data_IF_042969447408
#
_entry.id   IF_042969447408
#
_cell.length_a   1.000
_cell.length_b   1.000
_cell.length_c   1.000
_cell.angle_alpha   90.00
_cell.angle_beta   90.00
_cell.angle_gamma   90.00
#
_symmetry.space_group_name_H-M   'P 1'
#
loop_
_entity.id
_entity.type
_entity.pdbx_description
1 polymer ?
#
# COMPACT_ATOMS: atom_id res chain seq x y z
N UNK A 1 38.79 7.62 -11.65
CA UNK A 1 37.95 6.88 -10.77
C UNK A 1 36.74 6.80 -10.99
N UNK A 2 36.77 5.32 -12.03
CA UNK A 2 34.92 5.28 -12.28
C UNK A 2 34.32 4.06 -10.83
N UNK A 3 33.16 4.91 -10.19
CA UNK A 3 32.32 4.33 -9.59
C UNK A 3 31.48 2.89 -10.23
N UNK A 4 31.91 1.48 -10.17
CA UNK A 4 31.06 1.13 -10.77
C UNK A 4 29.69 0.88 -9.69
N UNK A 5 28.64 1.36 -10.42
CA UNK A 5 27.65 1.00 -9.98
C UNK A 5 26.99 -0.36 -10.03
N UNK A 6 27.00 -1.35 -8.97
CA UNK A 6 26.37 -2.55 -9.11
C UNK A 6 25.30 -2.66 -9.38
N UNK A 7 24.66 -3.27 -10.38
CA UNK A 7 23.27 -3.01 -11.31
C UNK A 7 23.33 -4.53 -10.40
N UNK A 8 22.59 -5.00 -9.50
CA UNK A 8 22.05 -6.28 -9.02
C UNK A 8 20.58 -6.86 -10.42
N UNK A 9 21.71 -7.37 -11.12
CA UNK A 9 21.42 -8.26 -11.87
C UNK A 9 20.69 -9.83 -11.50
N UNK A 10 19.38 -10.50 -11.62
CA UNK A 10 18.93 -11.24 -11.26
C UNK A 10 18.67 -12.44 -12.32
N UNK A 11 19.92 -13.39 -11.96
CA UNK A 11 20.50 -14.63 -12.71
C UNK A 11 19.68 -15.45 -12.83
N UNK A 12 19.03 -16.18 -13.87
CA UNK A 12 18.16 -17.31 -13.97
C UNK A 12 18.99 -18.62 -14.45
N UNK A 13 19.17 -19.60 -13.54
CA UNK A 13 19.76 -21.03 -13.55
C UNK A 13 18.85 -22.33 -14.13
N UNK A 14 19.06 -23.19 -14.82
CA UNK A 14 17.69 -23.78 -15.12
C UNK A 14 17.90 -24.81 -14.32
N UNK A 15 18.32 -25.24 -13.19
CA UNK A 15 18.36 -26.31 -12.02
C UNK A 15 18.10 -26.11 -10.53
N UNK A 16 16.94 -25.60 -10.50
CA UNK A 16 16.02 -25.72 -9.01
C UNK A 16 15.87 -24.42 -8.53
N UNK A 17 15.86 -23.17 -9.02
CA UNK A 17 15.30 -22.18 -8.00
C UNK A 17 14.65 -21.20 -9.01
N UNK A 18 13.13 -20.49 -8.75
CA UNK A 18 11.88 -19.92 -9.55
C UNK A 18 12.37 -18.23 -9.86
N UNK A 19 12.32 -18.54 -11.02
CA UNK A 19 12.54 -16.83 -10.92
C UNK A 19 11.04 -16.84 -12.37
N UNK A 20 10.15 -15.96 -12.28
CA UNK A 20 9.21 -15.58 -12.86
C UNK A 20 9.25 -14.33 -13.81
N UNK A 21 8.72 -14.39 -14.86
CA UNK A 21 8.52 -13.53 -16.34
C UNK A 21 7.44 -12.36 -15.95
N UNK A 22 7.73 -11.17 -16.16
CA UNK A 22 6.40 -10.36 -16.09
C UNK A 22 6.26 -9.33 -17.67
N UNK A 23 5.47 -9.43 -17.68
CA UNK A 23 5.30 -8.64 -18.96
C UNK A 23 5.06 -8.93 -20.70
N UNK A 24 5.14 -8.46 -21.81
CA UNK A 24 5.18 -8.59 -22.94
C UNK A 24 5.94 -9.77 -23.32
N UNK A 25 7.21 -9.44 -22.61
CA UNK A 25 8.49 -10.11 -22.55
C UNK A 25 8.24 -11.82 -22.13
N UNK A 26 7.16 -11.79 -21.68
CA UNK A 26 6.99 -14.01 -21.34
C UNK A 26 6.01 -13.84 -22.62
N UNK A 27 5.68 -13.05 -23.68
CA UNK A 27 4.66 -13.41 -24.38
C UNK A 27 5.70 -14.58 -25.72
N UNK A 28 7.44 -13.96 -25.79
CA UNK A 28 8.34 -14.50 -26.75
C UNK A 28 9.34 -15.20 -26.14
N UNK A 29 8.96 -15.59 -24.97
CA UNK A 29 10.07 -16.59 -24.51
C UNK A 29 9.90 -18.23 -24.69
N UNK A 30 10.99 -18.60 -25.35
CA UNK A 30 11.22 -19.93 -26.02
C UNK A 30 11.68 -20.79 -24.78
N UNK A 31 12.19 -20.28 -23.74
CA UNK A 31 12.51 -21.22 -22.96
C UNK A 31 14.62 -21.99 -23.07
N UNK A 32 14.67 -20.88 -23.91
CA UNK A 32 16.10 -21.42 -24.18
C UNK A 32 17.55 -20.70 -24.12
N UNK A 33 17.04 -19.45 -23.31
CA UNK A 33 18.11 -18.83 -22.65
C UNK A 33 17.77 -18.09 -21.34
N UNK A 34 18.62 -17.29 -20.00
CA UNK A 34 17.91 -16.97 -19.40
C UNK A 34 17.59 -15.23 -19.80
N UNK A 35 16.50 -14.40 -19.64
CA UNK A 35 15.91 -13.58 -19.69
C UNK A 35 16.63 -12.21 -18.73
N UNK A 36 17.55 -11.79 -18.49
CA UNK A 36 17.51 -10.90 -17.78
C UNK A 36 16.22 -9.63 -17.74
N UNK A 37 16.00 -9.68 -16.42
CA UNK A 37 14.77 -8.44 -16.30
C UNK A 37 15.31 -7.30 -15.34
N UNK A 38 15.86 -6.41 -16.37
CA UNK A 38 16.02 -5.35 -15.34
C UNK A 38 14.96 -4.54 -14.81
N UNK A 39 15.27 -5.08 -13.14
CA UNK A 39 14.44 -3.85 -11.93
C UNK A 39 14.59 -2.76 -12.23
N UNK A 40 13.51 -1.94 -11.72
CA UNK A 40 13.58 -0.35 -12.05
C UNK A 40 14.70 0.41 -11.03
N UNK A 41 15.27 1.23 -11.45
CA UNK A 41 16.36 1.35 -10.72
C UNK A 41 16.15 2.30 -9.37
N UNK A 42 15.08 2.71 -9.29
CA UNK A 42 14.02 3.88 -8.29
C UNK A 42 14.31 2.84 -7.15
N UNK A 43 13.71 1.65 -6.80
CA UNK A 43 13.31 1.05 -5.73
C UNK A 43 13.24 -0.82 -6.30
N UNK A 44 15.23 -1.32 -6.05
CA UNK A 44 15.47 -2.40 -5.81
C UNK A 44 14.79 -3.22 -4.61
N UNK A 45 15.11 -2.66 -3.55
CA UNK A 45 14.71 -3.49 -2.52
C UNK A 45 12.84 -3.63 -2.13
N UNK A 46 12.33 -2.87 -2.66
CA UNK A 46 10.62 -2.67 -2.81
C UNK A 46 10.64 -4.07 -3.95
N UNK A 47 11.18 -3.83 -4.51
CA UNK A 47 10.43 -4.88 -5.49
C UNK A 47 11.06 -6.30 -5.37
N UNK A 48 12.36 -6.51 -4.96
CA UNK A 48 12.88 -8.12 -4.24
C UNK A 48 11.92 -8.30 -2.96
N UNK A 49 11.66 -7.51 -1.92
CA UNK A 49 10.40 -7.69 -1.09
C UNK A 49 9.14 -8.22 -1.55
N UNK A 50 8.48 -7.10 -2.87
CA UNK A 50 7.33 -8.09 -3.78
C UNK A 50 7.23 -9.20 -4.37
N UNK A 51 8.90 -9.70 -4.60
CA UNK A 51 8.60 -11.04 -5.84
C UNK A 51 8.74 -11.80 -4.41
N UNK A 52 9.22 -11.74 -3.51
CA UNK A 52 9.44 -12.64 -2.40
C UNK A 52 8.06 -13.16 -1.91
N UNK A 53 7.53 -12.43 -1.48
CA UNK A 53 6.25 -12.00 -0.92
C UNK A 53 4.98 -12.53 -2.30
N UNK A 54 5.36 -12.43 -3.21
CA UNK A 54 4.04 -13.18 -4.01
C UNK A 54 4.33 -14.91 -4.36
N UNK A 55 6.10 -15.13 -4.63
CA UNK A 55 6.10 -16.18 -4.88
C UNK A 55 6.12 -16.74 -3.58
N UNK A 56 6.21 -16.52 -1.83
CA UNK A 56 6.17 -17.36 -0.63
C UNK A 56 7.53 -18.00 -0.70
N UNK A 57 8.58 -17.28 -1.67
CA UNK A 57 10.04 -17.78 -1.26
C UNK A 57 10.64 -17.36 -0.22
N UNK A 58 9.66 -16.44 0.51
CA UNK A 58 10.50 -16.28 1.75
C UNK A 58 9.40 -15.64 3.27
N UNK A 59 9.40 -16.77 4.29
CA UNK A 59 8.33 -16.61 5.40
C UNK A 59 8.82 -15.00 5.64
N UNK A 60 9.90 -14.78 5.89
CA UNK A 60 10.14 -13.33 6.19
C UNK A 60 9.27 -12.10 5.93
N UNK A 61 9.14 -12.22 4.80
CA UNK A 61 7.91 -11.41 4.40
C UNK A 61 6.88 -11.17 4.85
N UNK A 62 6.34 -12.11 5.52
CA UNK A 62 5.01 -11.81 6.68
C UNK A 62 5.37 -10.84 7.87
N UNK A 63 6.93 -10.61 7.99
CA UNK A 63 6.66 -9.21 9.20
C UNK A 63 7.86 -8.33 8.39
N UNK A 64 7.61 -7.75 7.12
CA UNK A 64 7.81 -6.83 6.31
C UNK A 64 7.50 -5.26 7.44
N UNK A 65 8.81 -4.84 7.50
CA UNK A 65 8.70 -3.29 8.15
C UNK A 65 7.62 -2.15 7.43
N UNK A 66 7.11 -0.93 8.79
CA UNK A 66 6.22 -0.14 7.91
C UNK A 66 6.67 0.44 6.20
N UNK A 67 7.67 0.41 6.30
CA UNK A 67 8.51 1.46 5.06
C UNK A 67 8.11 0.43 4.13
N UNK A 68 8.61 -0.90 3.81
CA UNK A 68 8.48 -1.65 3.34
C UNK A 68 7.45 -2.05 2.88
N UNK A 69 6.97 -1.82 3.45
CA UNK A 69 5.14 -2.32 2.79
C UNK A 69 4.56 -1.62 2.19
N UNK A 70 4.80 0.21 2.80
CA UNK A 70 4.61 1.19 1.80
C UNK A 70 5.01 1.15 0.55
N UNK A 71 6.39 1.02 0.21
CA UNK A 71 7.32 1.22 -0.46
C UNK A 71 6.63 -0.26 -1.99
N UNK A 72 6.55 -1.03 -1.44
CA UNK A 72 5.56 -2.58 -2.09
C UNK A 72 4.75 -1.58 -2.31
N UNK A 73 3.99 -0.91 -1.70
CA UNK A 73 2.29 -0.51 -2.20
C UNK A 73 2.42 0.42 -3.33
N UNK A 74 3.52 1.42 -3.23
CA UNK A 74 3.83 2.27 -4.55
C UNK A 74 3.96 1.49 -5.80
N UNK A 75 4.77 0.36 -5.62
CA UNK A 75 5.21 -0.45 -6.94
C UNK A 75 4.25 -1.13 -7.17
N UNK A 76 3.21 -2.12 -6.01
CA UNK A 76 2.38 -2.57 -6.88
C UNK A 76 1.18 -1.95 -7.68
N UNK A 77 1.02 -0.42 -7.33
CA UNK A 77 -0.01 0.46 -7.80
C UNK A 77 0.95 0.80 -9.34
N UNK A 78 2.32 1.03 -9.12
CA UNK A 78 2.53 1.40 -10.39
C UNK A 78 2.49 0.60 -11.52
N UNK A 79 3.16 -0.67 -10.93
CA UNK A 79 3.22 -1.60 -12.21
C UNK A 79 1.87 -2.75 -12.13
N UNK A 80 0.63 -2.39 -11.53
CA UNK A 80 -0.74 -2.78 -11.51
C UNK A 80 -0.79 -4.13 -11.29
N UNK A 81 0.05 -4.06 -10.19
CA UNK A 81 -0.15 -5.55 -9.39
C UNK A 81 -0.88 -5.68 -8.04
N UNK A 82 -1.53 -4.75 -7.67
CA UNK A 82 -2.63 -3.88 -6.72
C UNK A 82 -3.49 -5.51 -5.97
N UNK A 83 -3.97 -6.20 -7.05
CA UNK A 83 -4.67 -7.45 -7.22
C UNK A 83 -4.06 -8.57 -6.53
N UNK A 84 -2.94 -8.77 -6.91
CA UNK A 84 -1.71 -9.80 -6.62
C UNK A 84 -1.50 -10.16 -5.04
N UNK A 85 -1.21 -8.87 -4.50
CA UNK A 85 -0.94 -8.14 -2.99
C UNK A 85 -2.33 -8.59 -2.90
N UNK A 86 -3.36 -8.74 -2.74
CA UNK A 86 -4.66 -8.46 -1.72
C UNK A 86 -4.15 -9.28 -0.55
N UNK A 87 -3.62 -10.78 -0.18
CA UNK A 87 -3.85 -11.73 0.64
C UNK A 87 -2.80 -10.86 1.77
N UNK A 88 -1.99 -10.77 0.95
CA UNK A 88 -0.23 -10.30 1.54
C UNK A 88 -0.77 -9.20 2.18
N UNK A 89 -1.44 -8.30 1.60
CA UNK A 89 -1.32 -6.67 2.27
C UNK A 89 -2.47 -6.33 3.44
N UNK A 90 -3.66 -8.31 3.45
CA UNK A 90 -4.21 -8.16 4.74
C UNK A 90 -3.71 -8.37 5.55
N UNK A 91 -2.00 -9.22 5.46
CA UNK A 91 -1.61 -9.51 6.71
C UNK A 91 -0.89 -8.63 7.27
N UNK A 92 -0.22 -8.16 6.48
CA UNK A 92 0.58 -6.87 6.57
C UNK A 92 -0.22 -5.34 7.25
N UNK A 93 -1.13 -5.30 6.45
CA UNK A 93 -1.95 -4.34 7.56
C UNK A 93 -3.03 -4.82 8.24
N UNK A 94 -3.17 -6.20 8.54
CA UNK A 94 -3.61 -6.95 9.91
C UNK A 94 -3.42 -6.45 11.50
N UNK A 95 -4.20 -6.34 12.14
CA UNK A 95 -3.73 -5.83 13.96
C UNK A 95 -3.47 -7.04 14.13
N UNK A 96 -2.00 -6.41 14.99
CA UNK A 96 -2.09 -5.17 15.62
C UNK A 96 -0.79 -4.15 14.94
N UNK A 97 -0.54 -4.23 13.52
CA UNK A 97 0.16 -3.33 12.64
C UNK A 97 -0.16 -2.19 12.79
N UNK A 98 -1.34 -1.79 13.09
CA UNK A 98 -1.97 0.37 13.27
C UNK A 98 -1.52 -0.21 14.80
N UNK A 99 -1.29 -0.82 15.98
CA UNK A 99 -0.74 -0.48 17.31
C UNK A 99 0.65 0.06 17.36
N UNK A 100 1.65 -0.14 15.42
CA UNK A 100 2.94 0.55 15.31
C UNK A 100 2.90 2.37 15.70
N UNK A 101 3.78 2.52 15.81
CA UNK A 101 4.28 3.81 15.95
C UNK A 101 4.10 4.62 14.66
N UNK A 102 3.67 3.77 13.47
CA UNK A 102 3.54 4.28 11.93
C UNK A 102 2.58 3.03 11.28
N UNK A 103 1.56 3.49 11.29
CA UNK A 103 0.45 2.98 10.89
C UNK A 103 0.13 3.42 8.96
N UNK A 104 0.18 2.20 8.30
CA UNK A 104 0.06 2.11 6.89
C UNK A 104 -1.08 2.66 6.22
N UNK A 105 -1.82 3.75 6.78
CA UNK A 105 -2.60 4.31 5.89
C UNK A 105 -2.79 4.48 4.56
N UNK A 106 -1.24 4.72 4.13
CA UNK A 106 -0.82 5.21 2.55
C UNK A 106 -1.01 3.88 1.89
N UNK A 107 -0.76 2.27 2.65
CA UNK A 107 -0.69 1.19 1.52
C UNK A 107 -1.82 0.58 1.80
N UNK A 108 -2.45 0.54 3.10
CA UNK A 108 -4.35 0.16 2.63
C UNK A 108 -4.97 0.89 1.74
N UNK A 109 -4.42 2.36 1.22
CA UNK A 109 -5.39 3.11 0.19
C UNK A 109 -4.91 2.43 -1.16
N UNK A 110 -3.71 2.28 -1.27
CA UNK A 110 -3.01 1.57 -2.52
C UNK A 110 -3.48 0.20 -2.90
N UNK A 111 -3.35 -0.55 -1.67
CA UNK A 111 -3.67 -1.93 -2.07
C UNK A 111 -5.30 -1.98 -2.25
N UNK A 112 -5.95 -1.36 -1.91
CA UNK A 112 -7.71 -0.97 -1.80
C UNK A 112 -8.01 -2.02 -0.69
N UNK A 113 -7.56 -2.21 0.57
CA UNK A 113 -7.95 -3.04 1.45
C UNK A 113 -8.77 -1.81 2.30
N UNK A 114 -10.17 -2.27 2.02
CA UNK A 114 -11.22 -1.11 2.60
C UNK A 114 -11.35 -1.29 4.00
N UNK A 115 -11.66 -2.63 4.57
CA UNK A 115 -11.88 -3.01 6.00
C UNK A 115 -10.40 -1.95 6.36
N UNK A 116 -8.99 -2.41 6.79
CA UNK A 116 -7.81 -2.15 6.99
C UNK A 116 -7.76 -0.72 6.88
N UNK A 117 -8.25 -0.11 5.71
CA UNK A 117 -7.78 1.20 5.56
C UNK A 117 -9.19 2.23 6.46
N UNK A 118 -10.29 1.61 6.68
CA UNK A 118 -11.51 1.99 7.70
C UNK A 118 -10.84 2.09 8.97
N UNK A 119 -10.25 0.81 9.45
CA UNK A 119 -10.10 0.62 10.78
C UNK A 119 -8.87 1.79 11.14
N UNK A 120 -7.81 1.91 10.17
CA UNK A 120 -6.48 2.34 10.62
C UNK A 120 -7.08 3.74 10.28
N UNK A 121 -8.05 4.43 9.74
CA UNK A 121 -8.33 6.17 10.22
C UNK A 121 -8.95 5.73 10.90
N UNK A 122 -9.74 4.75 11.46
CA UNK A 122 -10.35 5.42 12.87
C UNK A 122 -9.91 5.05 14.21
N UNK A 123 -8.58 4.87 13.80
CA UNK A 123 -7.85 4.62 15.17
C UNK A 123 -7.18 6.20 15.30
N UNK A 124 -6.74 6.88 13.78
CA UNK A 124 -6.23 8.06 13.66
C UNK A 124 -7.27 8.56 14.53
N UNK A 125 -9.21 9.21 13.74
CA UNK A 125 -9.58 9.89 14.59
C UNK A 125 -9.68 9.39 15.70
N UNK A 126 -10.10 8.74 16.57
CA UNK A 126 -9.98 8.11 18.27
C UNK A 126 -8.53 8.71 18.66
N UNK A 127 -7.69 8.64 18.33
CA UNK A 127 -6.50 8.59 19.21
C UNK A 127 -6.07 10.55 18.96
N UNK A 128 -6.49 11.17 18.39
CA UNK A 128 -5.78 12.43 18.11
C UNK A 128 -4.34 12.57 17.95
N UNK A 129 -3.83 11.58 17.19
CA UNK A 129 -2.74 11.17 16.45
C UNK A 129 -2.12 12.49 15.61
N UNK A 130 -1.20 13.09 15.59
CA UNK A 130 -0.79 14.23 15.03
C UNK A 130 -0.72 14.22 13.32
N UNK A 131 -1.65 14.05 12.63
CA UNK A 131 -2.11 13.46 11.24
C UNK A 131 -1.02 13.88 10.10
N UNK A 132 -0.35 15.32 10.37
CA UNK A 132 1.30 16.16 9.39
C UNK A 132 2.14 15.43 8.86
N UNK A 133 2.65 14.99 9.93
CA UNK A 133 3.70 13.99 10.06
C UNK A 133 3.35 12.35 9.54
N UNK A 134 2.29 12.11 9.38
CA UNK A 134 2.11 11.02 8.45
C UNK A 134 1.81 11.38 6.75
N UNK A 135 1.04 13.15 6.68
CA UNK A 135 0.75 13.56 5.21
C UNK A 135 2.00 13.98 4.97
N UNK A 136 3.14 14.28 5.34
CA UNK A 136 4.25 14.80 4.85
C UNK A 136 5.66 13.63 4.64
N UNK A 137 4.74 12.25 5.02
CA UNK A 137 5.90 11.02 4.68
C UNK A 137 5.68 9.99 3.87
N UNK A 138 4.49 10.87 2.47
CA UNK A 138 4.33 10.28 1.64
C UNK A 138 5.03 10.55 0.25
N UNK A 139 5.58 9.79 -0.46
CA UNK A 139 5.78 10.50 -1.57
C UNK A 139 4.95 11.34 -3.01
N UNK A 140 3.80 10.28 -2.82
CA UNK A 140 2.48 11.49 -3.44
C UNK A 140 2.29 12.38 -2.77
N UNK A 141 2.34 13.60 -3.26
CA UNK A 141 2.11 14.91 -2.54
C UNK A 141 0.96 15.50 -2.50
N UNK A 142 0.02 14.90 -3.07
CA UNK A 142 -1.27 14.98 -2.94
C UNK A 142 -1.93 14.12 -1.68
N UNK A 143 -1.83 12.95 -2.17
CA UNK A 143 -2.45 11.98 -1.08
C UNK A 143 -2.89 12.10 -0.08
N UNK A 144 -1.17 12.32 0.69
CA UNK A 144 -0.81 12.45 2.03
C UNK A 144 -1.30 13.55 2.72
N UNK A 145 -1.83 14.68 2.45
CA UNK A 145 -2.57 16.09 2.51
C UNK A 145 -4.04 15.83 2.72
N UNK A 146 -4.45 15.00 1.61
CA UNK A 146 -5.66 14.75 1.16
C UNK A 146 -6.37 13.46 2.49
N UNK A 147 -5.90 12.40 2.91
CA UNK A 147 -5.64 12.04 4.01
C UNK A 147 -6.30 12.37 5.26
N UNK A 148 -4.94 13.92 5.49
CA UNK A 148 -4.47 14.62 6.57
C UNK A 148 -5.97 15.48 6.63
N UNK A 149 -6.13 15.82 5.88
CA UNK A 149 -7.83 16.82 5.58
C UNK A 149 -8.97 15.93 5.40
N UNK A 150 -8.56 14.52 5.03
CA UNK A 150 -10.11 13.55 5.41
C UNK A 150 -10.45 12.89 7.08
N UNK A 151 -9.28 12.74 7.64
CA UNK A 151 -9.16 12.41 8.96
C UNK A 151 -10.05 13.57 9.74
N UNK A 152 -9.07 15.35 9.74
CA UNK A 152 -9.26 15.75 10.39
C UNK A 152 -10.87 16.38 9.93
N UNK A 153 -11.59 16.34 9.14
CA UNK A 153 -12.50 16.92 8.62
C UNK A 153 -14.26 16.26 9.67
N UNK A 154 -13.71 14.50 9.30
CA UNK A 154 -14.34 13.78 10.58
C UNK A 154 -14.36 13.64 11.68
N UNK A 155 -12.73 14.46 12.40
CA UNK A 155 -12.77 14.80 13.73
C UNK A 155 -13.66 15.66 14.41
N UNK A 156 -13.54 16.54 13.49
CA UNK A 156 -14.44 18.21 13.88
C UNK A 156 -15.88 17.70 13.53
N UNK A 157 -16.34 16.92 12.58
CA UNK A 157 -17.83 16.84 12.43
C UNK A 157 -18.00 15.28 13.57
N UNK A 158 -16.99 14.79 13.89
CA UNK A 158 -17.17 13.92 14.99
C UNK A 158 -17.44 14.53 16.36
N UNK A 159 -16.81 15.37 16.78
CA UNK A 159 -16.47 16.34 17.77
C UNK A 159 -17.58 16.03 19.35
N UNK A 160 -18.45 15.65 18.77
CA UNK A 160 -19.77 15.85 19.62
C UNK A 160 -20.33 14.43 19.86
N UNK A 161 -20.41 13.98 18.64
CA UNK A 161 -21.01 12.45 18.48
C UNK A 161 -20.49 11.44 19.10
N UNK A 162 -19.19 11.08 19.42
CA UNK A 162 -17.84 10.59 19.68
C UNK A 162 -18.63 9.00 18.87
N UNK A 163 -18.75 8.91 17.60
CA UNK A 163 -19.25 7.43 17.02
C UNK A 163 -17.46 7.02 16.63
N UNK A 164 -17.85 5.45 16.82
CA UNK A 164 -16.47 5.36 16.76
C UNK A 164 -16.11 4.63 15.06
N UNK A 165 -15.76 5.87 14.35
CA UNK A 165 -15.98 5.86 12.36
C UNK A 165 -14.34 6.03 11.92
N UNK A 166 -14.13 5.77 11.52
CA UNK A 166 -13.46 5.13 10.21
C UNK A 166 -13.66 5.88 8.38
N UNK A 167 -12.84 6.62 7.80
CA UNK A 167 -12.97 6.42 6.72
C UNK A 167 -13.15 5.63 5.79
N UNK A 168 -14.20 5.80 4.98
CA UNK A 168 -14.59 4.86 3.94
C UNK A 168 -13.73 5.15 2.39
N UNK A 169 -12.95 3.99 2.17
CA UNK A 169 -12.13 3.56 1.02
C UNK A 169 -12.87 4.45 -0.17
N UNK A 170 -13.73 3.81 -0.73
CA UNK A 170 -14.82 4.17 -2.15
C UNK A 170 -14.96 5.32 -1.99
N UNK A 171 -15.59 6.22 -1.14
CA UNK A 171 -15.60 7.29 -0.98
C UNK A 171 -14.37 8.27 -0.91
N UNK A 172 -13.21 8.08 -0.33
CA UNK A 172 -12.16 8.59 -0.17
C UNK A 172 -11.64 9.09 -1.30
N UNK A 173 -11.54 7.98 -2.34
CA UNK A 173 -11.25 7.92 -3.93
C UNK A 173 -11.90 8.98 -4.17
N UNK A 174 -13.13 9.07 -4.71
CA UNK A 174 -13.87 9.88 -5.17
C UNK A 174 -14.42 11.44 -4.80
N UNK A 175 -14.17 11.33 -3.52
CA UNK A 175 -14.70 12.74 -2.71
C UNK A 175 -13.67 14.16 -3.28
N UNK A 176 -14.45 15.00 -3.93
CA UNK A 176 -13.85 16.57 -4.23
C UNK A 176 -15.04 17.66 -3.14
N UNK A 177 -15.93 17.40 -2.29
CA UNK A 177 -16.95 18.19 -1.44
C UNK A 177 -16.53 18.47 0.04
N UNK A 178 -16.56 17.11 0.30
CA UNK A 178 -16.67 16.69 1.90
C UNK A 178 -16.11 15.36 1.87
N UNK A 179 -16.10 14.81 3.07
CA UNK A 179 -15.34 13.51 3.92
C UNK A 179 -16.46 12.88 5.03
N UNK A 180 -17.45 13.60 5.43
CA UNK A 180 -18.57 13.00 6.08
C UNK A 180 -19.37 12.15 5.69
N UNK A 181 -20.09 13.54 4.79
CA UNK A 181 -21.66 12.65 4.11
C UNK A 181 -21.28 11.67 3.02
N UNK A 182 -22.16 10.68 3.79
CA UNK A 182 -22.84 9.73 2.58
C UNK A 182 -23.07 10.11 1.27
N UNK A 183 -22.02 9.61 0.23
CA UNK A 183 -22.32 10.14 -1.21
C UNK A 183 -23.11 8.82 -1.55
N UNK A 184 -24.07 9.27 -2.58
CA UNK A 184 -24.58 8.42 -3.39
C UNK A 184 -24.54 7.30 -4.26
N UNK A 185 -24.43 5.94 -4.13
CA UNK A 185 -24.11 4.80 -4.15
C UNK A 185 -23.16 3.95 -3.87
N UNK A 186 -22.69 4.62 -2.27
CA UNK A 186 -21.82 3.83 -1.32
C UNK A 186 -22.59 2.85 -0.77
N UNK A 187 -22.66 1.74 -0.65
CA UNK A 187 -22.65 0.07 -0.07
C UNK A 187 -22.57 0.40 1.90
N UNK A 188 -21.46 1.35 1.99
CA UNK A 188 -21.42 0.99 3.54
C UNK A 188 -21.98 2.14 4.24
N UNK A 189 -23.34 1.65 4.98
CA UNK A 189 -24.50 2.79 5.73
C UNK A 189 -23.84 3.11 6.71
N UNK A 190 -22.89 2.51 7.76
CA UNK A 190 -22.27 2.83 8.80
C UNK A 190 -21.14 3.04 8.94
N UNK A 191 -19.93 3.62 7.84
CA UNK A 191 -19.29 4.13 7.73
C UNK A 191 -19.02 5.70 7.35
N UNK A 192 -20.63 5.99 7.49
CA UNK A 192 -20.23 7.99 7.47
C UNK A 192 -21.10 8.53 8.63
N UNK A 193 -21.12 9.50 8.61
CA UNK A 193 -21.83 10.00 9.94
C UNK A 193 -22.89 10.43 9.52
N UNK A 194 -23.31 11.36 8.42
CA UNK A 194 -24.51 11.77 7.72
C UNK A 194 -25.21 10.76 6.63
#
# INVERSE_FOLDING_TARGET
>A
METSQETECVTIIPDGDVVLVLGEAVRSFDGTEPVAIELPAEQPGAMIIALRALYGSDPECLTAEPRDIRDVSVLADKYDMVQRFRPMAAIWLGYPAATTSQPNHHAAYLFRIEKEFFEISKFFIRNDAPVLKYALGTPDEHLGPKLGMAIESVRLANFTNHVDIGLCLGFFSTAQDNFVERQPGCRFTTRHLW
#
